data_IF_489137124298
#
_entry.id   IF_489137124298
#
_cell.length_a   1.000
_cell.length_b   1.000
_cell.length_c   1.000
_cell.angle_alpha   90.00
_cell.angle_beta   90.00
_cell.angle_gamma   90.00
#
_symmetry.space_group_name_H-M   'P 1'
#
loop_
_entity.id
_entity.type
_entity.pdbx_description
1 polymer ?
#
# COMPACT_ATOMS: atom_id res chain seq x y z
N UNK A 1 14.87 -15.94 2.03
CA UNK A 1 15.74 -15.76 3.01
C UNK A 1 15.04 -14.74 4.19
N UNK A 2 15.24 -15.24 5.55
CA UNK A 2 14.08 -14.96 6.46
C UNK A 2 15.21 -13.40 7.07
N UNK A 3 14.63 -12.24 6.85
CA UNK A 3 15.62 -10.52 6.92
C UNK A 3 14.80 -9.55 7.99
N UNK A 4 15.46 -9.25 8.86
CA UNK A 4 14.37 -7.91 9.82
C UNK A 4 14.70 -6.37 8.77
N UNK A 5 15.72 -6.66 7.83
CA UNK A 5 15.64 -5.32 6.64
C UNK A 5 14.61 -5.66 6.01
N UNK A 6 14.29 -7.01 5.63
CA UNK A 6 13.38 -7.28 4.02
C UNK A 6 11.86 -7.12 5.03
N UNK A 7 11.73 -7.59 6.44
CA UNK A 7 10.43 -7.15 6.83
C UNK A 7 10.23 -5.67 6.88
N UNK A 8 11.02 -5.14 7.36
CA UNK A 8 10.89 -3.71 7.58
C UNK A 8 10.86 -2.93 6.72
N UNK A 9 10.94 -3.43 5.36
CA UNK A 9 10.67 -2.87 3.90
C UNK A 9 9.68 -3.06 3.29
N UNK A 10 8.45 -4.44 3.82
CA UNK A 10 7.42 -4.55 3.48
C UNK A 10 6.22 -4.10 4.92
N UNK A 11 6.97 -3.57 5.71
CA UNK A 11 6.10 -2.14 6.37
C UNK A 11 6.03 -0.95 5.62
N UNK A 12 7.13 -0.26 5.69
CA UNK A 12 7.12 0.79 5.12
C UNK A 12 6.70 1.23 3.53
N UNK A 13 6.52 -0.37 2.77
CA UNK A 13 6.06 -0.49 1.77
C UNK A 13 4.17 -0.42 2.10
N UNK A 14 3.55 -1.01 3.06
CA UNK A 14 2.61 -0.98 3.17
C UNK A 14 1.55 0.26 4.19
N UNK A 15 3.05 1.01 4.69
CA UNK A 15 2.78 2.31 4.93
C UNK A 15 2.60 3.54 3.71
N UNK A 16 3.26 3.50 2.95
CA UNK A 16 2.97 3.97 1.22
C UNK A 16 1.69 3.77 0.97
N UNK A 17 1.48 2.14 0.52
CA UNK A 17 0.20 2.21 -0.11
C UNK A 17 -0.70 2.82 0.60
N UNK A 18 -1.38 2.32 1.78
CA UNK A 18 -2.14 3.24 3.20
C UNK A 18 -2.17 4.87 2.98
N UNK A 19 -1.16 5.44 2.30
CA UNK A 19 -0.82 6.73 1.93
C UNK A 19 -1.58 6.81 1.09
N UNK A 20 -1.11 6.34 -0.15
CA UNK A 20 -1.97 6.56 -1.15
C UNK A 20 -3.09 5.92 -1.71
N UNK A 21 -3.37 5.24 -0.97
CA UNK A 21 -4.94 4.98 -1.06
C UNK A 21 -5.54 6.03 -0.47
N UNK A 22 -5.40 6.62 1.17
CA UNK A 22 -5.60 8.14 1.57
C UNK A 22 -6.35 9.10 0.53
N UNK A 23 -5.05 9.02 -0.16
CA UNK A 23 -4.87 10.40 -1.11
C UNK A 23 -5.85 10.05 -2.20
N UNK A 24 -6.11 9.17 -2.60
CA UNK A 24 -6.59 8.54 -3.90
C UNK A 24 -8.41 8.52 -4.05
N UNK A 25 -8.75 8.45 -2.37
CA UNK A 25 -10.12 8.50 -1.63
C UNK A 25 -10.44 9.62 -1.83
N UNK A 26 -9.84 10.84 -1.44
CA UNK A 26 -10.08 11.88 -1.18
C UNK A 26 -9.90 13.11 -2.21
N UNK A 27 -9.23 12.18 -3.49
CA UNK A 27 -9.33 13.10 -4.59
C UNK A 27 -7.94 13.67 -4.85
N UNK A 28 -7.34 13.61 -3.80
CA UNK A 28 -6.03 14.67 -3.69
C UNK A 28 -5.16 14.61 -4.80
N UNK A 29 -5.25 13.03 -5.42
CA UNK A 29 -4.26 12.95 -6.72
C UNK A 29 -5.00 13.36 -8.09
N UNK A 30 -5.87 13.83 -8.16
CA UNK A 30 -6.92 14.17 -9.32
C UNK A 30 -6.10 15.51 -10.16
N UNK A 31 -5.34 16.41 -9.30
CA UNK A 31 -4.76 17.22 -10.12
C UNK A 31 -3.57 16.68 -10.89
N UNK A 32 -3.50 15.58 -10.85
CA UNK A 32 -2.42 15.03 -12.09
C UNK A 32 -2.93 14.29 -12.90
N UNK A 33 -4.06 14.04 -13.46
CA UNK A 33 -4.59 12.81 -14.16
C UNK A 33 -5.23 13.73 -14.67
N UNK A 34 -5.37 13.09 -15.94
CA UNK A 34 -5.91 13.57 -17.42
C UNK A 34 -7.14 13.63 -17.27
N UNK A 35 -7.90 12.97 -16.89
CA UNK A 35 -10.12 12.51 -16.70
C UNK A 35 -10.09 12.54 -14.72
N UNK A 36 -10.56 13.93 -14.35
CA UNK A 36 -10.59 14.10 -13.33
C UNK A 36 -11.93 13.74 -12.45
N UNK A 37 -12.79 13.64 -13.44
CA UNK A 37 -14.14 13.10 -13.56
C UNK A 37 -14.41 11.64 -13.75
N UNK A 38 -13.38 10.70 -13.53
CA UNK A 38 -13.98 9.67 -14.01
C UNK A 38 -14.04 9.19 -12.66
N UNK A 39 -15.37 8.02 -12.97
CA UNK A 39 -16.00 6.82 -11.65
C UNK A 39 -14.94 6.17 -11.23
N UNK A 40 -13.48 6.45 -11.56
CA UNK A 40 -12.99 4.83 -10.93
C UNK A 40 -12.09 5.42 -9.84
N UNK A 41 -11.96 6.39 -9.33
CA UNK A 41 -11.35 6.61 -8.27
C UNK A 41 -11.51 6.09 -6.77
N UNK A 42 -12.21 5.04 -6.66
CA UNK A 42 -12.59 4.17 -5.58
C UNK A 42 -12.05 2.57 -5.97
N UNK A 43 -11.41 2.31 -7.51
CA UNK A 43 -10.95 0.80 -7.39
C UNK A 43 -9.56 1.14 -7.09
N UNK A 44 -8.81 2.31 -7.89
CA UNK A 44 -7.32 2.24 -7.18
C UNK A 44 -7.51 2.17 -5.49
N UNK A 45 -8.18 3.28 -5.04
CA UNK A 45 -7.73 3.05 -3.80
C UNK A 45 -8.14 1.76 -2.90
N UNK A 46 -9.10 1.20 -3.46
CA UNK A 46 -9.15 -0.30 -2.99
C UNK A 46 -7.85 -1.23 -3.46
N UNK A 47 -7.27 -0.87 -4.61
CA UNK A 47 -6.18 -2.17 -5.24
C UNK A 47 -4.62 -1.32 -4.34
N UNK A 48 -4.89 -0.18 -4.13
CA UNK A 48 -3.70 0.25 -2.96
C UNK A 48 -3.97 -0.56 -1.40
N UNK A 49 -5.53 -0.45 -1.17
CA UNK A 49 -5.51 -0.85 0.36
C UNK A 49 -5.02 -2.70 0.04
N UNK A 50 -5.74 -3.33 -0.85
CA UNK A 50 -5.29 -4.90 -0.77
C UNK A 50 -3.89 -4.53 -0.87
N UNK A 51 -3.30 -4.20 -1.25
CA UNK A 51 -1.37 -4.32 -1.76
C UNK A 51 -0.56 -3.88 -0.71
N UNK A 52 -1.24 -2.99 0.26
CA UNK A 52 -1.11 -2.91 1.85
C UNK A 52 -1.15 -3.69 2.87
N UNK A 53 -2.21 -4.32 2.83
CA UNK A 53 -2.62 -5.90 3.34
C UNK A 53 -1.76 -6.82 3.06
N UNK A 54 -1.69 -7.05 1.71
CA UNK A 54 -0.41 -8.26 1.09
C UNK A 54 0.90 -8.00 1.30
N UNK A 55 1.34 -6.87 1.41
CA UNK A 55 2.73 -6.20 2.04
C UNK A 55 2.61 -6.45 3.73
N UNK A 56 1.34 -6.15 4.74
CA UNK A 56 2.18 -6.72 6.13
C UNK A 56 2.00 -8.45 5.95
N UNK A 57 1.06 -8.78 5.38
CA UNK A 57 1.20 -10.33 5.77
C UNK A 57 2.91 -10.67 4.89
N UNK A 58 3.31 -10.22 4.20
CA UNK A 58 4.42 -10.63 3.50
C UNK A 58 5.80 -10.48 4.66
N UNK A 59 5.40 -8.73 5.32
CA UNK A 59 6.04 -8.60 6.32
C UNK A 59 6.47 -9.62 7.38
N UNK A 60 5.12 -10.26 7.78
CA UNK A 60 4.88 -11.49 9.11
C UNK A 60 5.87 -12.94 8.13
N UNK A 61 5.26 -12.57 6.81
CA UNK A 61 6.47 -14.21 6.47
C UNK A 61 8.08 -14.21 6.68
N UNK A 62 8.62 -12.69 6.30
CA UNK A 62 9.77 -12.76 6.02
C UNK A 62 10.49 -11.93 7.53
N UNK A 63 10.03 -11.95 8.38
CA UNK A 63 9.97 -11.58 10.20
C UNK A 63 11.11 -12.94 10.28
N UNK A 64 12.14 -12.79 11.17
CA UNK A 64 12.76 -13.89 11.52
C UNK A 64 12.63 -14.36 12.92
N UNK A 65 11.89 -15.67 13.02
CA UNK A 65 11.11 -16.20 14.19
C UNK A 65 12.59 -16.52 15.06
N UNK A 66 11.88 -15.24 16.62
CA UNK A 66 12.99 -15.89 17.96
C UNK A 66 12.30 -17.05 18.20
N UNK A 67 13.51 -17.93 17.98
CA UNK A 67 13.09 -19.43 18.92
C UNK A 67 13.13 -18.52 20.03
#
# INVERSE_FOLDING_TARGET
MRSTALAALFVVLAVVFVVVAVLYAFGVLQIAVSDPQSPHHYTHAILFAVLAVASLIAANFTRPKTV
#
